data_IF_435676158011
#
_entry.id   IF_435676158011
#
_cell.length_a   1.000
_cell.length_b   1.000
_cell.length_c   1.000
_cell.angle_alpha   90.00
_cell.angle_beta   90.00
_cell.angle_gamma   90.00
#
_symmetry.space_group_name_H-M   'P 1'
#
loop_
_entity.id
_entity.type
_entity.pdbx_description
1 polymer ?
#
# COMPACT_ATOMS: atom_id res chain seq x y z
N UNK A 1 -39.21 -4.61 28.16
CA UNK A 1 -38.20 -5.73 27.64
C UNK A 1 -37.74 -5.65 26.35
N UNK A 2 -36.55 -5.00 26.02
CA UNK A 2 -35.92 -4.53 25.28
C UNK A 2 -35.23 -5.88 23.85
N UNK A 3 -36.31 -6.01 22.49
CA UNK A 3 -35.90 -7.12 21.70
C UNK A 3 -34.63 -6.83 21.15
N UNK A 4 -33.28 -7.65 21.60
CA UNK A 4 -32.03 -7.24 20.44
C UNK A 4 -32.15 -8.17 19.15
N UNK A 5 -32.02 -7.65 18.00
CA UNK A 5 -32.15 -8.03 16.67
C UNK A 5 -30.18 -8.28 16.67
N UNK A 6 -30.55 -9.85 16.83
CA UNK A 6 -28.79 -10.11 16.43
C UNK A 6 -28.72 -10.44 14.89
N UNK A 7 -28.52 -9.75 14.15
CA UNK A 7 -27.84 -9.96 12.86
C UNK A 7 -27.35 -10.96 12.73
N UNK A 8 -27.32 -12.07 11.81
CA UNK A 8 -26.18 -12.93 11.09
C UNK A 8 -25.26 -12.37 10.37
N UNK A 9 -24.11 -12.30 10.74
CA UNK A 9 -23.21 -11.69 9.62
C UNK A 9 -22.80 -12.75 8.87
N UNK A 10 -23.33 -13.12 7.91
CA UNK A 10 -23.40 -14.27 6.89
C UNK A 10 -21.64 -13.99 7.00
N UNK A 11 -21.25 -15.24 7.21
CA UNK A 11 -19.27 -15.39 6.24
C UNK A 11 -20.14 -16.39 5.20
N UNK A 12 -20.10 -15.85 4.23
CA UNK A 12 -19.65 -15.83 2.73
C UNK A 12 -18.54 -16.14 2.64
N UNK A 13 -18.29 -17.89 2.43
CA UNK A 13 -16.62 -18.02 1.67
C UNK A 13 -16.77 -17.52 0.21
N UNK A 14 -16.00 -16.51 -0.24
CA UNK A 14 -15.58 -16.28 -1.55
C UNK A 14 -14.39 -16.52 -2.01
N UNK A 15 -13.56 -17.80 -2.18
CA UNK A 15 -12.27 -17.38 -1.72
C UNK A 15 -11.23 -17.39 -3.35
N UNK A 16 -11.40 -16.83 -4.02
CA UNK A 16 -10.42 -16.29 -5.09
C UNK A 16 -10.66 -14.98 -6.07
N UNK A 17 -12.20 -14.39 -5.85
CA UNK A 17 -12.34 -13.19 -6.11
C UNK A 17 -12.18 -11.99 -5.12
N UNK A 18 -12.71 -12.35 -3.56
CA UNK A 18 -12.49 -11.26 -2.65
C UNK A 18 -11.05 -11.04 -2.49
N UNK A 19 -9.99 -11.98 -2.48
CA UNK A 19 -8.65 -11.49 -2.38
C UNK A 19 -8.34 -10.74 -2.81
N UNK A 20 -8.26 -10.07 -4.41
CA UNK A 20 -7.55 -9.82 -5.14
C UNK A 20 -8.29 -8.35 -5.61
N UNK A 21 -9.63 -8.47 -5.09
CA UNK A 21 -10.38 -7.09 -4.87
C UNK A 21 -10.17 -6.64 -3.58
N UNK A 22 -9.98 -7.20 -2.64
CA UNK A 22 -9.41 -6.60 -1.15
C UNK A 22 -8.13 -6.26 -1.19
N UNK A 23 -7.27 -6.67 -2.03
CA UNK A 23 -5.27 -6.06 -2.17
C UNK A 23 -5.46 -5.01 -2.74
N UNK A 24 -6.31 -5.03 -3.97
CA UNK A 24 -7.07 -3.44 -4.67
C UNK A 24 -7.01 -2.59 -4.29
N UNK A 25 -8.10 -2.62 -3.52
CA UNK A 25 -9.14 -1.43 -2.37
C UNK A 25 -7.81 -0.76 -1.30
N UNK A 26 -7.11 -2.46 -1.05
CA UNK A 26 -6.19 -1.87 -0.06
C UNK A 26 -5.04 -0.74 -0.30
N UNK A 27 -4.04 -1.10 -1.27
CA UNK A 27 -3.80 -0.41 -2.34
C UNK A 27 -4.06 1.33 -2.97
N UNK A 28 -5.60 1.13 -3.19
CA UNK A 28 -6.13 2.65 -3.42
C UNK A 28 -6.07 3.41 -2.15
N UNK A 29 -6.82 3.01 -1.16
CA UNK A 29 -6.77 3.83 0.36
C UNK A 29 -4.86 3.76 1.20
N UNK A 30 -4.25 2.98 0.64
CA UNK A 30 -3.01 3.60 0.94
C UNK A 30 -2.38 4.62 0.19
N UNK A 31 -2.41 4.23 -1.08
CA UNK A 31 -1.65 5.72 -1.56
C UNK A 31 -2.06 6.80 -1.33
N UNK A 32 -4.37 6.56 -1.43
CA UNK A 32 -5.05 7.88 -1.00
C UNK A 32 -4.23 8.94 0.39
N UNK A 33 -4.39 7.83 1.19
CA UNK A 33 -3.53 8.55 2.78
C UNK A 33 -2.58 8.90 2.44
N UNK A 34 -2.09 8.33 2.26
CA UNK A 34 -0.52 9.01 1.60
C UNK A 34 -0.32 10.35 0.98
N UNK A 35 -0.85 9.85 -0.04
CA UNK A 35 -0.97 11.15 -0.46
C UNK A 35 -2.02 12.55 -0.15
N UNK A 36 -2.40 12.33 0.70
CA UNK A 36 -3.01 13.16 1.60
C UNK A 36 -2.34 13.90 2.74
N UNK A 37 -0.88 13.61 3.29
CA UNK A 37 0.14 13.90 4.02
C UNK A 37 -0.46 13.32 5.69
N UNK A 38 -1.40 12.46 5.32
CA UNK A 38 -1.65 11.27 7.00
C UNK A 38 -0.63 10.44 7.19
N UNK A 39 -0.53 10.77 8.84
CA UNK A 39 1.12 10.15 9.69
C UNK A 39 0.02 8.68 9.34
N UNK A 40 0.82 7.58 8.38
CA UNK A 40 0.64 6.07 8.22
C UNK A 40 0.63 5.36 9.89
N UNK A 41 1.25 5.66 10.51
CA UNK A 41 0.84 4.89 11.87
C UNK A 41 -0.60 5.15 12.38
N UNK A 42 -1.10 6.10 12.39
CA UNK A 42 -2.64 6.04 12.49
C UNK A 42 -3.49 5.24 11.85
N UNK A 43 -2.97 4.49 10.40
CA UNK A 43 -3.61 3.98 9.73
C UNK A 43 -3.16 2.30 10.15
N UNK A 44 -2.70 2.26 11.12
CA UNK A 44 -2.08 1.08 11.26
C UNK A 44 -2.53 0.54 13.36
N UNK A 45 -3.04 1.54 13.95
CA UNK A 45 -3.10 1.65 15.42
C UNK A 45 -4.67 0.73 15.77
N UNK A 46 -4.25 0.43 16.92
CA UNK A 46 -5.84 0.55 17.13
C UNK A 46 -7.16 1.64 17.09
N UNK A 47 -8.49 1.58 16.86
CA UNK A 47 -9.13 0.39 16.17
C UNK A 47 -9.10 0.01 14.54
N UNK A 48 -8.28 0.22 14.09
CA UNK A 48 -7.99 0.44 12.52
C UNK A 48 -7.32 -0.56 12.26
N UNK A 49 -7.38 -2.22 12.20
CA UNK A 49 -6.56 -2.87 11.62
C UNK A 49 -6.71 -3.27 10.33
N UNK A 50 -6.64 -2.34 9.41
CA UNK A 50 -6.91 -2.01 8.24
C UNK A 50 -5.89 -3.77 7.56
N UNK A 51 -5.72 -4.81 8.33
CA UNK A 51 -4.96 -5.52 7.20
C UNK A 51 -3.96 -5.66 7.58
N UNK A 52 -2.93 -4.54 7.77
CA UNK A 52 -1.36 -4.06 8.22
C UNK A 52 -0.88 -4.73 9.10
N UNK A 53 0.37 -5.68 9.01
CA UNK A 53 1.38 -6.11 10.13
C UNK A 53 2.67 -5.96 10.26
N UNK A 54 2.25 -5.09 11.26
CA UNK A 54 3.94 -3.92 11.45
C UNK A 54 4.85 -5.23 12.15
N UNK A 55 5.80 -5.09 11.22
CA UNK A 55 7.32 -5.89 11.02
C UNK A 55 8.43 -5.13 11.38
N UNK A 56 9.61 -5.49 10.46
CA UNK A 56 10.88 -5.48 11.27
C UNK A 56 11.40 -4.20 10.84
N UNK A 57 11.98 -3.16 11.70
CA UNK A 57 12.26 -1.90 12.02
C UNK A 57 14.08 -1.55 11.71
N UNK A 58 14.35 -0.44 11.35
CA UNK A 58 15.74 0.17 10.82
C UNK A 58 15.95 1.42 11.21
N UNK A 59 16.55 1.77 12.28
CA UNK A 59 16.95 3.04 12.74
C UNK A 59 18.48 3.44 12.13
N UNK A 60 18.63 4.31 12.02
CA UNK A 60 20.67 4.74 11.46
C UNK A 60 20.93 6.24 12.04
N UNK A 61 19.47 6.80 13.56
CA UNK A 61 19.44 8.00 13.93
C UNK A 61 18.72 9.08 12.78
N UNK A 62 19.11 9.33 11.78
CA UNK A 62 18.47 10.56 10.85
C UNK A 62 16.66 10.18 10.87
N UNK A 63 17.03 8.47 10.11
CA UNK A 63 15.73 8.00 9.56
C UNK A 63 14.98 6.73 10.87
N UNK A 64 13.88 6.76 10.42
CA UNK A 64 12.83 5.32 11.23
C UNK A 64 12.41 4.60 9.64
N UNK A 65 12.52 3.55 9.70
CA UNK A 65 12.00 2.75 8.59
C UNK A 65 11.05 2.02 9.12
N UNK A 66 9.94 1.86 9.14
CA UNK A 66 9.02 0.27 9.39
C UNK A 66 8.53 -0.19 7.88
N UNK A 67 8.73 -1.79 8.43
CA UNK A 67 7.98 -2.51 7.37
C UNK A 67 6.76 -3.17 7.49
N UNK A 68 5.91 -2.66 6.82
CA UNK A 68 4.31 -3.45 7.12
C UNK A 68 4.60 -4.62 6.28
N UNK A 69 3.41 -5.66 6.59
CA UNK A 69 3.57 -6.75 5.71
C UNK A 69 1.78 -6.54 4.51
N UNK A 70 1.87 -7.16 3.80
CA UNK A 70 0.54 -6.18 2.75
C UNK A 70 -0.13 -8.02 3.25
N UNK A 71 -1.01 -8.21 1.86
CA UNK A 71 -1.82 -9.20 1.80
C UNK A 71 -0.51 -9.96 0.76
N UNK A 72 -0.63 -11.01 1.13
CA UNK A 72 0.01 -12.37 0.24
C UNK A 72 1.90 -12.49 0.70
N UNK A 73 2.60 -12.06 0.01
CA UNK A 73 4.00 -11.34 -0.11
C UNK A 73 4.52 -10.00 -0.34
N UNK A 74 3.23 -8.96 -0.04
CA UNK A 74 3.76 -7.31 -0.44
C UNK A 74 4.29 -7.35 0.42
N UNK A 75 4.80 -6.24 0.91
CA UNK A 75 5.68 -5.34 1.59
C UNK A 75 5.57 -3.84 1.37
N UNK A 76 5.29 -3.26 2.42
CA UNK A 76 4.95 -1.80 2.06
C UNK A 76 6.46 -1.04 3.38
N UNK A 77 7.30 -0.45 2.71
CA UNK A 77 8.54 0.64 3.69
C UNK A 77 7.70 1.95 4.00
N UNK A 78 7.74 2.40 5.50
CA UNK A 78 7.95 3.88 5.80
C UNK A 78 8.94 4.01 6.40
N UNK A 79 9.21 5.42 5.51
CA UNK A 79 10.54 6.28 5.84
C UNK A 79 10.42 6.94 6.66
N UNK A 80 10.86 7.27 7.88
CA UNK A 80 10.41 9.01 8.45
C UNK A 80 11.28 9.23 8.83
N UNK A 81 11.13 10.51 8.43
CA UNK A 81 12.75 11.07 9.39
C UNK A 81 12.17 11.87 10.24
N UNK A 82 13.51 11.29 11.86
CA UNK A 82 13.61 11.88 12.83
C UNK A 82 13.25 13.29 13.56
N UNK A 83 14.02 13.85 12.44
CA UNK A 83 13.96 15.30 12.78
C UNK A 83 13.03 16.19 12.44
N UNK A 84 12.09 15.77 11.63
CA UNK A 84 11.54 16.61 11.33
C UNK A 84 9.51 15.76 11.99
N UNK A 85 9.90 14.92 12.40
CA UNK A 85 8.84 13.68 12.28
C UNK A 85 7.99 13.68 11.78
N UNK A 86 8.00 13.32 10.34
CA UNK A 86 7.34 13.33 9.11
C UNK A 86 7.75 12.25 8.28
N UNK A 87 6.81 11.43 7.46
CA UNK A 87 6.75 10.73 6.52
C UNK A 87 7.95 11.06 5.62
N UNK A 88 8.86 10.86 5.11
CA UNK A 88 9.60 11.39 3.88
C UNK A 88 9.86 10.58 2.31
N UNK A 89 9.32 8.87 2.84
CA UNK A 89 8.97 8.25 1.49
C UNK A 89 8.57 6.71 2.14
N UNK A 90 7.26 6.44 1.02
CA UNK A 90 6.75 5.25 1.22
C UNK A 90 6.88 4.33 0.41
N UNK A 91 7.29 2.95 0.28
CA UNK A 91 7.59 2.37 -0.70
C UNK A 91 6.83 1.05 -0.77
N UNK A 92 6.17 0.57 -1.54
CA UNK A 92 5.48 -0.47 -1.80
C UNK A 92 6.42 -1.54 -2.90
N UNK A 93 6.50 -2.96 -2.21
CA UNK A 93 7.10 -3.60 -3.35
C UNK A 93 6.00 -4.65 -3.45
N UNK A 94 5.32 -5.01 -4.73
CA UNK A 94 4.43 -5.58 -5.66
C UNK A 94 4.50 -6.80 -5.67
N UNK A 95 4.36 -7.76 -5.17
CA UNK A 95 4.85 -9.07 -5.93
C UNK A 95 3.82 -9.56 -7.15
N UNK A 96 3.98 -9.99 -8.06
CA UNK A 96 2.81 -10.10 -9.64
C UNK A 96 2.44 -11.15 -8.94
N UNK A 97 1.11 -11.26 -9.76
CA UNK A 97 0.41 -12.01 -9.59
C UNK A 97 0.23 -13.44 -10.04
N UNK A 98 0.36 -14.65 -9.26
CA UNK A 98 1.12 -15.82 -10.01
C UNK A 98 -0.14 -16.91 -9.98
N UNK A 99 -0.74 -16.83 -10.87
CA UNK A 99 -1.74 -18.44 -11.02
C UNK A 99 -1.14 -19.20 -12.26
N UNK A 100 -0.98 -20.84 -11.98
CA UNK A 100 0.24 -21.53 -11.72
C UNK A 100 1.83 -21.17 -12.24
N UNK A 101 1.49 -21.34 -13.77
CA UNK A 101 3.10 -21.22 -14.41
C UNK A 101 2.41 -19.70 -15.13
N UNK A 102 1.77 -18.82 -14.74
CA UNK A 102 1.66 -17.49 -15.71
C UNK A 102 1.58 -16.59 -14.34
N UNK A 103 2.72 -15.49 -14.89
CA UNK A 103 2.60 -14.44 -14.21
C UNK A 103 1.65 -13.49 -14.65
N UNK A 104 0.83 -12.06 -13.99
CA UNK A 104 0.20 -11.57 -14.11
C UNK A 104 0.23 -10.47 -13.30
N UNK A 105 0.39 -8.98 -14.25
CA UNK A 105 0.67 -8.30 -13.95
C UNK A 105 -0.94 -7.02 -13.84
N UNK A 106 -1.69 -7.74 -13.74
CA UNK A 106 -3.00 -7.25 -13.23
C UNK A 106 -3.02 -6.17 -12.13
N UNK A 107 -2.44 -6.44 -10.99
CA UNK A 107 -2.59 -5.62 -9.92
C UNK A 107 -2.16 -4.91 -9.99
N UNK A 108 -0.59 -4.82 -10.65
CA UNK A 108 0.40 -3.19 -11.10
C UNK A 108 -0.16 -2.42 -12.15
N UNK A 109 -1.35 -3.53 -12.98
CA UNK A 109 -1.69 -2.69 -14.09
C UNK A 109 -2.93 -1.59 -13.06
N UNK A 110 -3.54 -1.95 -12.41
CA UNK A 110 -4.56 -1.25 -11.57
C UNK A 110 -3.52 -0.07 -10.81
N UNK A 111 -3.15 -0.34 -10.30
CA UNK A 111 -2.20 0.70 -9.59
C UNK A 111 -1.85 1.56 -10.14
N UNK A 112 -1.23 1.31 -11.67
CA UNK A 112 -0.80 2.52 -12.47
C UNK A 112 -1.84 3.13 -12.24
N UNK A 113 -3.17 2.58 -13.01
CA UNK A 113 -4.11 3.37 -13.65
C UNK A 113 -4.78 3.96 -12.41
N UNK A 114 -5.19 3.71 -11.19
CA UNK A 114 -5.51 4.66 -10.24
C UNK A 114 -3.90 5.52 -9.87
N UNK A 115 -3.06 5.39 -10.16
CA UNK A 115 -2.27 6.68 -10.09
C UNK A 115 -2.12 7.94 -11.04
N UNK A 116 -2.69 7.09 -12.21
CA UNK A 116 -3.07 8.39 -13.49
C UNK A 116 -3.93 8.96 -13.17
N UNK A 117 -4.78 8.27 -12.26
CA UNK A 117 -6.29 9.57 -11.90
C UNK A 117 -5.29 10.72 -10.77
N UNK A 118 -4.23 10.77 -10.13
CA UNK A 118 -3.48 11.61 -9.17
C UNK A 118 -2.59 11.84 -9.96
N UNK A 119 -1.60 11.58 -10.71
CA UNK A 119 0.17 11.61 -11.63
C UNK A 119 -0.37 11.00 -12.61
N UNK A 120 0.13 11.51 -13.30
CA UNK A 120 0.33 10.82 -15.11
C UNK A 120 1.86 10.53 -15.44
N UNK A 121 1.40 9.21 -14.97
CA UNK A 121 2.31 7.62 -14.85
C UNK A 121 1.68 6.81 -16.17
N UNK A 122 2.26 7.03 -17.33
CA UNK A 122 1.82 5.72 -18.26
C UNK A 122 2.18 4.95 -18.38
N UNK A 123 3.22 4.60 -17.85
CA UNK A 123 4.40 3.30 -17.76
C UNK A 123 4.64 3.25 -16.81
N UNK A 124 5.32 1.86 -16.74
CA UNK A 124 6.08 1.45 -15.67
C UNK A 124 7.48 1.98 -16.11
N UNK A 125 8.67 1.99 -15.43
CA UNK A 125 9.72 2.77 -15.13
C UNK A 125 9.85 4.12 -15.26
N UNK A 126 8.61 4.96 -14.75
CA UNK A 126 8.54 6.43 -14.48
C UNK A 126 8.12 7.00 -13.87
N UNK A 127 8.71 8.30 -13.69
CA UNK A 127 8.58 9.16 -12.34
C UNK A 127 7.61 10.42 -12.65
N UNK A 128 6.83 10.76 -11.83
CA UNK A 128 6.07 11.79 -11.20
C UNK A 128 5.84 13.20 -10.65
N UNK A 129 6.10 14.29 -10.74
CA UNK A 129 6.93 15.42 -9.95
C UNK A 129 5.54 16.23 -9.48
N UNK A 130 5.09 16.60 -8.10
CA UNK A 130 4.64 17.70 -8.06
C UNK A 130 5.13 18.69 -6.80
N UNK A 131 4.73 19.84 -6.54
CA UNK A 131 5.66 20.25 -5.63
C UNK A 131 6.12 19.81 -4.23
N UNK A 132 5.36 18.82 -3.92
CA UNK A 132 5.67 18.41 -2.77
C UNK A 132 5.66 17.03 -2.21
N UNK A 133 5.95 16.23 -3.68
CA UNK A 133 6.04 14.65 -4.01
C UNK A 133 6.37 14.56 -5.19
N UNK A 134 6.99 13.57 -5.48
CA UNK A 134 7.56 12.77 -6.00
C UNK A 134 7.26 11.00 -6.08
N UNK A 135 6.91 10.56 -7.31
CA UNK A 135 6.13 9.56 -7.25
C UNK A 135 6.92 8.89 -8.58
N UNK A 136 7.42 7.57 -8.19
CA UNK A 136 8.36 6.75 -8.99
C UNK A 136 7.57 5.19 -8.90
N UNK A 137 7.48 4.97 -10.16
CA UNK A 137 6.82 3.59 -10.42
C UNK A 137 7.86 2.34 -11.05
N UNK A 138 8.35 1.37 -10.64
CA UNK A 138 9.60 0.57 -11.71
C UNK A 138 9.12 -0.75 -11.31
N UNK A 139 9.35 -1.69 -12.60
CA UNK A 139 9.46 -3.06 -12.70
C UNK A 139 11.59 -3.41 -11.78
N UNK A 140 10.79 -4.32 -11.45
CA UNK A 140 12.59 -4.80 -11.12
C UNK A 140 12.14 -6.22 -10.87
N UNK A 141 12.65 -7.28 -11.78
CA UNK A 141 12.76 -8.68 -10.99
C UNK A 141 11.24 -9.28 -11.15
N UNK A 142 10.36 -8.70 -11.87
CA UNK A 142 9.20 -8.92 -12.17
C UNK A 142 8.19 -8.34 -10.67
N UNK A 143 8.97 -7.88 -10.23
CA UNK A 143 8.59 -7.12 -8.99
C UNK A 143 7.86 -5.69 -9.81
N UNK A 144 6.96 -5.06 -8.95
CA UNK A 144 6.28 -3.52 -8.93
C UNK A 144 7.00 -2.94 -7.99
N UNK A 145 7.70 -1.58 -7.85
CA UNK A 145 8.17 -0.98 -7.25
C UNK A 145 7.42 0.29 -7.02
N UNK A 146 6.42 0.87 -6.27
CA UNK A 146 6.13 2.14 -6.00
C UNK A 146 6.59 2.97 -5.07
N UNK A 147 7.56 3.78 -5.23
CA UNK A 147 8.25 4.68 -4.40
C UNK A 147 7.42 5.96 -4.28
N UNK A 148 6.73 6.44 -3.45
CA UNK A 148 6.23 7.97 -3.22
C UNK A 148 7.35 8.64 -2.18
N UNK A 149 8.13 9.91 -2.93
CA UNK A 149 8.54 10.22 -1.72
C UNK A 149 8.07 11.84 -1.58
N UNK A 150 8.06 12.02 -0.14
CA UNK A 150 7.70 13.93 -0.14
C UNK A 150 8.09 14.70 0.68
N UNK A 151 8.42 15.92 0.17
CA UNK A 151 9.26 17.25 0.39
C UNK A 151 8.85 18.40 1.25
#
# INVERSE_FOLDING_TARGET
MKTIFIIPILFATLSFGQSKMERTFLYENLIDFTCAGNNLEAYTEPPYHNGLERGDYSDDGNYFTTQYKLIDQDKLMVINNLKYKAIEKIIFIITPDIKGNIISTETIQFILNHLNKKANIITSNQAWKDGKMLILFEMKNDLGVLTISIY
#
